data_IF_501715973914
#
_entry.id   IF_501715973914
#
_cell.length_a   1.000
_cell.length_b   1.000
_cell.length_c   1.000
_cell.angle_alpha   90.00
_cell.angle_beta   90.00
_cell.angle_gamma   90.00
#
_symmetry.space_group_name_H-M   'P 1'
#
loop_
_entity.id
_entity.type
_entity.pdbx_description
1 polymer ?
#
# COMPACT_ATOMS: atom_id res chain seq x y z
N UNK A 1 -26.18 2.57 -23.30
CA UNK A 1 -25.31 3.02 -23.50
C UNK A 1 -24.36 2.50 -21.85
N UNK A 2 -24.16 1.47 -21.33
CA UNK A 2 -23.68 0.69 -20.23
C UNK A 2 -22.15 1.56 -19.42
N UNK A 3 -22.44 2.46 -19.00
CA UNK A 3 -21.01 3.23 -18.71
C UNK A 3 -20.36 1.91 -17.36
N UNK A 4 -19.35 1.29 -17.49
CA UNK A 4 -18.77 0.33 -16.93
C UNK A 4 -18.20 1.06 -16.01
N UNK A 5 -18.56 1.66 -14.79
CA UNK A 5 -17.69 1.94 -13.58
C UNK A 5 -16.89 1.01 -13.15
N UNK A 6 -15.34 1.55 -13.50
CA UNK A 6 -13.80 0.71 -13.66
C UNK A 6 -14.01 0.70 -12.09
N UNK A 7 -14.27 0.36 -11.12
CA UNK A 7 -14.17 0.38 -9.90
C UNK A 7 -12.60 -0.10 -9.72
N UNK A 8 -11.62 1.51 -8.80
CA UNK A 8 -10.68 1.07 -8.76
C UNK A 8 -10.15 0.15 -7.71
N UNK A 9 -8.89 -0.62 -8.58
CA UNK A 9 -8.32 -2.13 -7.64
C UNK A 9 -6.90 -1.32 -7.13
N UNK A 10 -7.12 -1.74 -5.60
CA UNK A 10 -5.35 -1.09 -5.38
C UNK A 10 -4.72 -2.09 -5.59
N UNK A 11 -3.45 -1.66 -5.90
CA UNK A 11 -2.41 -3.07 -6.36
C UNK A 11 -2.22 -3.29 -4.72
N UNK A 12 -2.24 -3.18 -3.69
CA UNK A 12 -2.63 -3.21 -2.28
C UNK A 12 -3.67 -4.00 -1.72
N UNK A 13 -4.64 -4.53 -1.84
CA UNK A 13 -5.58 -4.39 -1.92
C UNK A 13 -4.90 -6.46 -0.94
N UNK A 14 -4.07 -6.92 -1.42
CA UNK A 14 -3.94 -8.03 -0.73
C UNK A 14 -3.05 -7.89 0.61
N UNK A 15 -2.33 -6.65 1.27
CA UNK A 15 -3.06 -6.18 2.75
C UNK A 15 -3.80 -6.27 3.86
N UNK A 16 -5.03 -5.90 2.87
CA UNK A 16 -6.38 -6.31 3.53
C UNK A 16 -6.92 -7.44 3.59
N UNK A 17 -6.50 -8.55 3.55
CA UNK A 17 -6.98 -9.96 3.46
C UNK A 17 -5.78 -10.83 4.20
N UNK A 18 -6.05 -12.42 4.28
CA UNK A 18 -5.14 -13.01 5.11
C UNK A 18 -3.90 -13.34 3.76
N UNK A 19 -3.91 -12.76 2.96
CA UNK A 19 -2.90 -12.66 2.22
C UNK A 19 -2.02 -11.54 2.43
N UNK A 20 -2.67 -10.92 3.76
CA UNK A 20 -1.17 -9.68 3.90
C UNK A 20 0.01 -9.72 4.33
N UNK A 21 0.41 -11.27 4.98
CA UNK A 21 1.62 -11.43 5.50
C UNK A 21 2.26 -12.22 4.25
N UNK A 22 2.13 -13.00 3.38
CA UNK A 22 2.79 -13.78 1.96
C UNK A 22 3.28 -12.34 0.96
N UNK A 23 2.02 -11.66 0.88
CA UNK A 23 2.40 -10.19 0.52
C UNK A 23 3.16 -9.22 0.47
N UNK A 24 2.95 -8.97 2.23
CA UNK A 24 3.90 -8.07 2.75
C UNK A 24 5.29 -8.65 2.53
N UNK A 25 5.97 -9.65 2.92
CA UNK A 25 7.10 -10.60 3.01
C UNK A 25 7.87 -10.70 1.20
N UNK A 26 6.61 -10.66 0.30
CA UNK A 26 7.41 -9.98 -1.37
C UNK A 26 7.58 -8.50 -1.34
N UNK A 27 6.78 -7.72 -1.21
CA UNK A 27 7.42 -6.23 -0.93
C UNK A 27 8.23 -5.92 -0.19
N UNK A 28 8.80 -6.79 1.23
CA UNK A 28 9.73 -6.77 1.84
C UNK A 28 10.72 -7.45 1.73
N UNK A 29 11.04 -8.31 0.49
CA UNK A 29 12.46 -8.44 -0.06
C UNK A 29 12.75 -7.46 -1.00
N UNK A 30 11.43 -7.16 -1.97
CA UNK A 30 11.79 -6.11 -2.74
C UNK A 30 12.13 -4.68 -2.79
N UNK A 31 12.05 -4.56 -1.66
CA UNK A 31 12.40 -3.08 -0.49
C UNK A 31 13.59 -3.38 -0.21
N UNK A 32 14.16 -4.61 0.38
CA UNK A 32 15.44 -4.72 1.17
C UNK A 32 14.48 -4.27 2.75
N UNK A 33 13.29 -5.23 3.16
CA UNK A 33 12.39 -4.57 4.54
C UNK A 33 11.93 -5.64 5.45
N UNK A 34 11.79 -5.53 6.60
CA UNK A 34 11.19 -6.70 6.82
C UNK A 34 9.85 -6.75 7.05
N UNK A 35 9.28 -8.09 6.82
CA UNK A 35 7.68 -7.88 6.41
C UNK A 35 6.78 -6.91 7.64
N UNK A 36 7.40 -7.01 9.11
CA UNK A 36 6.79 -6.46 9.84
C UNK A 36 6.32 -5.06 9.82
N UNK A 37 7.96 -4.52 9.16
CA UNK A 37 8.26 -2.93 8.97
C UNK A 37 7.05 -2.77 7.57
N UNK A 38 6.77 -3.37 7.14
CA UNK A 38 6.20 -3.38 5.78
C UNK A 38 4.64 -2.85 6.09
N UNK A 39 4.21 -4.28 6.78
CA UNK A 39 2.69 -4.20 8.02
C UNK A 39 2.09 -2.68 8.60
N UNK A 40 3.51 -2.69 9.07
CA UNK A 40 3.37 -1.58 10.38
C UNK A 40 3.10 -0.47 9.55
N UNK A 41 4.09 -0.19 8.48
CA UNK A 41 3.74 1.55 7.65
C UNK A 41 2.86 0.95 6.86
N UNK A 42 2.07 -0.27 6.62
CA UNK A 42 0.69 0.15 5.47
C UNK A 42 -0.39 0.63 6.78
N UNK A 43 -0.14 0.06 7.96
CA UNK A 43 -1.63 0.36 8.92
C UNK A 43 -1.40 1.99 9.30
N UNK A 44 0.27 2.66 9.34
CA UNK A 44 0.29 3.78 10.10
C UNK A 44 0.34 4.91 8.53
N UNK A 45 0.57 4.58 7.60
CA UNK A 45 -0.28 5.37 6.38
C UNK A 45 -1.83 5.33 6.42
N UNK A 46 -2.52 4.25 6.89
CA UNK A 46 -3.70 4.05 6.43
C UNK A 46 -4.67 5.00 7.64
N UNK A 47 -4.15 4.69 8.60
CA UNK A 47 -4.18 6.09 9.94
C UNK A 47 -3.92 7.39 9.71
N UNK A 48 -2.92 7.70 8.82
CA UNK A 48 -2.96 9.13 8.83
C UNK A 48 -3.34 9.83 7.56
N UNK A 49 -4.37 8.91 6.84
CA UNK A 49 -4.91 9.94 5.16
C UNK A 49 -5.97 10.22 5.90
N UNK A 50 -6.21 11.02 5.74
CA UNK A 50 -7.82 12.42 6.18
C UNK A 50 -8.74 11.27 5.63
N UNK A 51 -9.90 11.31 6.82
CA UNK A 51 -11.03 10.72 6.56
C UNK A 51 -12.20 11.17 5.90
N UNK A 52 -11.56 12.80 5.92
CA UNK A 52 -12.59 13.71 4.82
C UNK A 52 -12.85 13.38 3.56
N UNK A 53 -11.46 12.50 2.73
CA UNK A 53 -11.78 11.78 1.68
C UNK A 53 -12.57 10.76 1.08
N UNK A 54 -13.30 10.69 0.22
CA UNK A 54 -14.11 9.94 0.14
C UNK A 54 -13.37 8.91 -0.52
N UNK A 55 -14.02 7.32 -0.48
CA UNK A 55 -13.54 6.13 -0.09
C UNK A 55 -12.39 5.71 -1.76
N UNK A 56 -12.61 6.26 -2.63
CA UNK A 56 -11.36 6.25 -3.75
C UNK A 56 -10.67 6.60 -3.65
N UNK A 57 -10.86 8.31 -4.09
CA UNK A 57 -9.56 9.14 -3.51
C UNK A 57 -8.65 8.84 -1.99
N UNK A 58 -9.46 8.20 -0.76
CA UNK A 58 -9.04 7.75 0.09
C UNK A 58 -7.84 6.67 -0.34
N UNK A 59 -8.18 5.61 -0.37
CA UNK A 59 -7.92 4.45 -1.12
C UNK A 59 -6.47 4.69 -2.14
N UNK A 60 -6.89 5.58 -2.98
CA UNK A 60 -5.28 5.81 -4.22
C UNK A 60 -4.32 6.63 -3.18
N UNK A 61 -4.45 7.83 -2.37
CA UNK A 61 -3.54 8.23 -1.52
C UNK A 61 -2.64 7.33 -0.85
N UNK A 62 -3.59 5.90 -0.01
CA UNK A 62 -3.32 5.52 0.82
C UNK A 62 -2.18 4.30 -0.08
N UNK A 63 -2.41 4.19 -1.06
CA UNK A 63 -1.26 3.49 -1.99
C UNK A 63 -0.27 4.45 -2.70
N UNK A 64 -0.86 5.35 -3.20
CA UNK A 64 0.64 6.37 -3.61
C UNK A 64 1.68 6.45 -2.21
N UNK A 65 1.11 6.81 -1.07
CA UNK A 65 1.98 7.47 -0.19
C UNK A 65 2.55 6.03 0.44
N UNK A 66 2.10 4.50 0.71
CA UNK A 66 2.55 3.34 1.07
C UNK A 66 3.75 2.74 -0.38
N UNK A 67 3.60 3.17 -1.87
CA UNK A 67 4.39 2.95 -3.16
C UNK A 67 5.97 3.81 -2.56
N UNK A 68 5.55 4.96 -2.28
CA UNK A 68 6.44 5.67 -2.16
C UNK A 68 7.46 5.66 -0.93
N UNK A 69 6.99 4.91 0.33
CA UNK A 69 7.60 4.79 1.17
C UNK A 69 8.50 3.32 0.30
N UNK A 70 7.70 2.25 -0.13
CA UNK A 70 8.80 1.04 -0.24
C UNK A 70 9.50 1.22 -1.52
N UNK A 71 9.47 2.68 -2.68
CA UNK A 71 10.57 3.00 -3.29
C UNK A 71 11.64 4.02 -2.80
N UNK A 72 11.20 4.73 -1.50
CA UNK A 72 12.28 5.15 -0.74
C UNK A 72 13.30 3.75 0.12
N UNK A 73 12.84 3.07 0.57
CA UNK A 73 13.44 2.11 1.60
C UNK A 73 14.26 1.15 0.50
N UNK A 74 13.90 0.37 -0.86
CA UNK A 74 14.76 0.39 -1.93
C UNK A 74 15.56 1.03 -2.32
N UNK A 75 15.42 2.40 -2.02
CA UNK A 75 16.47 3.30 -3.00
C UNK A 75 17.68 3.37 -1.59
N UNK A 76 17.48 3.32 -0.64
CA UNK A 76 18.34 3.76 0.62
C UNK A 76 18.88 2.31 0.84
N UNK A 77 18.40 1.27 0.81
CA UNK A 77 19.52 -0.29 0.52
C UNK A 77 20.28 -0.48 -0.12
N UNK A 78 19.74 0.38 -1.23
CA UNK A 78 21.17 0.24 -2.46
C UNK A 78 22.15 1.15 -2.11
N UNK A 79 22.31 1.56 -1.31
CA UNK A 79 23.60 2.44 -1.21
C UNK A 79 24.50 2.01 -0.43
#
# INVERSE_FOLDING_TARGET
>A
MAKHHQTYQSPFAAMLTDQRYPFATKLAMAAGLDPSQVMFAYLQITANVPETLAAVPKQKEIDRRFQAFLTDAAAENRR
#
